data_IF_227949684233
#
_entry.id   IF_227949684233
#
_cell.length_a   1.000
_cell.length_b   1.000
_cell.length_c   1.000
_cell.angle_alpha   90.00
_cell.angle_beta   90.00
_cell.angle_gamma   90.00
#
_symmetry.space_group_name_H-M   'P 1'
#
loop_
_entity.id
_entity.type
_entity.pdbx_description
1 polymer ?
#
# COMPACT_ATOMS: atom_id res chain seq x y z
N UNK A 1 4.62 -28.13 -3.37
CA UNK A 1 4.59 -27.81 -4.57
C UNK A 1 3.53 -26.96 -5.57
N UNK A 2 3.37 -25.98 -5.64
CA UNK A 2 2.51 -24.94 -6.47
C UNK A 2 3.27 -24.66 -7.46
N UNK A 3 2.90 -25.41 -8.44
CA UNK A 3 3.25 -25.49 -10.06
C UNK A 3 2.48 -23.97 -10.42
N UNK A 4 2.70 -23.04 -10.38
CA UNK A 4 2.15 -21.24 -11.12
C UNK A 4 2.05 -21.48 -12.54
N UNK A 5 0.60 -22.01 -13.16
CA UNK A 5 0.11 -22.13 -13.98
C UNK A 5 -0.20 -20.16 -14.80
N UNK A 6 1.27 -19.66 -15.51
CA UNK A 6 0.55 -18.10 -15.92
C UNK A 6 -1.03 -18.32 -17.29
N UNK A 7 -1.71 -18.30 -16.27
CA UNK A 7 -2.86 -17.87 -17.70
C UNK A 7 -3.19 -16.40 -17.86
N UNK A 8 -2.89 -16.34 -19.12
CA UNK A 8 -3.62 -14.91 -19.80
C UNK A 8 -4.75 -14.60 -19.09
N UNK A 9 -5.38 -13.85 -18.32
CA UNK A 9 -6.49 -12.88 -18.13
C UNK A 9 -6.59 -11.54 -18.63
N UNK A 10 -7.68 -11.32 -19.37
CA UNK A 10 -7.83 -10.34 -20.41
C UNK A 10 -8.37 -9.47 -19.35
N UNK A 11 -7.46 -8.10 -19.60
CA UNK A 11 -7.98 -7.11 -18.45
C UNK A 11 -9.31 -6.24 -18.39
N UNK A 12 -10.08 -6.78 -18.48
CA UNK A 12 -11.26 -5.86 -18.77
C UNK A 12 -12.47 -6.66 -17.56
N UNK A 13 -11.86 -7.89 -16.66
CA UNK A 13 -12.86 -8.04 -16.13
C UNK A 13 -13.31 -7.81 -14.63
N UNK A 14 -14.39 -7.54 -13.63
CA UNK A 14 -14.12 -6.33 -13.02
C UNK A 14 -13.72 -7.22 -11.40
N UNK A 15 -12.95 -6.82 -10.74
CA UNK A 15 -12.11 -7.22 -9.57
C UNK A 15 -12.77 -8.20 -8.83
N UNK A 16 -14.03 -7.65 -8.10
CA UNK A 16 -14.89 -8.55 -7.47
C UNK A 16 -16.24 -9.40 -8.12
N UNK A 17 -16.59 -10.42 -7.92
CA UNK A 17 -17.75 -10.96 -8.23
C UNK A 17 -19.14 -9.70 -7.77
N UNK A 18 -19.83 -9.61 -8.96
CA UNK A 18 -21.37 -8.65 -8.57
C UNK A 18 -22.29 -8.89 -7.64
N UNK A 19 -21.86 -10.20 -7.39
CA UNK A 19 -22.37 -11.20 -6.29
C UNK A 19 -22.28 -10.39 -4.52
N UNK A 20 -21.12 -10.07 -4.15
CA UNK A 20 -20.39 -9.47 -2.94
C UNK A 20 -21.09 -7.74 -2.59
N UNK A 21 -22.06 -8.08 -2.12
CA UNK A 21 -21.95 -7.09 -1.30
C UNK A 21 -21.25 -6.08 0.10
N UNK A 22 -20.78 -7.16 0.80
CA UNK A 22 -19.74 -6.10 1.81
C UNK A 22 -18.95 -7.41 2.09
N UNK A 23 -17.68 -7.15 3.00
CA UNK A 23 -16.53 -8.18 3.23
C UNK A 23 -16.59 -7.58 4.58
N UNK A 24 -17.34 -8.23 5.83
CA UNK A 24 -17.21 -7.53 7.17
C UNK A 24 -16.11 -8.51 7.52
N UNK A 25 -14.77 -7.41 8.07
CA UNK A 25 -13.66 -8.69 8.83
C UNK A 25 -14.15 -8.76 10.30
N UNK A 26 -15.31 -8.11 11.13
CA UNK A 26 -15.41 -8.42 12.23
C UNK A 26 -14.19 -8.35 13.57
N UNK A 27 -13.85 -6.83 13.03
CA UNK A 27 -12.44 -6.44 14.02
C UNK A 27 -12.60 -6.53 15.38
N UNK A 28 -11.88 -6.55 16.05
CA UNK A 28 -12.22 -6.41 17.38
C UNK A 28 -11.33 -5.31 17.79
N UNK A 29 -11.57 -4.38 19.26
CA UNK A 29 -11.25 -3.45 19.55
C UNK A 29 -9.31 -3.52 19.36
N UNK A 30 -8.84 -4.37 19.70
CA UNK A 30 -7.40 -5.06 19.76
C UNK A 30 -6.82 -5.67 18.31
N UNK A 31 -7.63 -5.44 17.01
CA UNK A 31 -6.94 -6.16 15.51
C UNK A 31 -7.36 -4.68 14.44
N UNK A 32 -6.35 -5.30 13.81
CA UNK A 32 -6.17 -4.27 12.82
C UNK A 32 -6.41 -5.12 11.32
N UNK A 33 -6.54 -4.62 10.14
CA UNK A 33 -6.29 -4.66 9.04
C UNK A 33 -5.79 -4.05 8.67
N UNK A 34 -4.56 -4.71 7.28
CA UNK A 34 -4.17 -4.22 6.16
C UNK A 34 -4.90 -5.02 4.82
N UNK A 35 -5.14 -4.25 4.08
CA UNK A 35 -5.99 -4.74 2.89
C UNK A 35 -4.94 -3.73 1.41
N UNK A 36 -4.33 -4.68 1.11
CA UNK A 36 -3.82 -4.14 -0.50
C UNK A 36 -5.11 -4.39 -1.48
N UNK A 37 -4.90 -3.03 -1.86
CA UNK A 37 -6.21 -2.71 -2.85
C UNK A 37 -6.48 -3.23 -4.36
N UNK A 38 -6.95 -4.27 -5.16
CA UNK A 38 -6.38 -4.70 -6.74
C UNK A 38 -6.85 -3.45 -7.33
N UNK A 39 -6.41 -2.16 -7.14
CA UNK A 39 -6.64 -1.40 -7.95
C UNK A 39 -6.05 -1.72 -9.78
N UNK A 40 -6.37 -1.81 -11.09
CA UNK A 40 -6.05 -1.81 -12.30
C UNK A 40 -4.84 -1.15 -12.32
N UNK A 41 -4.41 -0.07 -12.00
CA UNK A 41 -3.93 1.10 -12.08
C UNK A 41 -3.24 2.00 -10.79
N UNK A 42 -1.92 1.51 -9.94
CA UNK A 42 -1.63 2.39 -9.67
C UNK A 42 -1.86 1.51 -7.95
N UNK A 43 -1.18 2.02 -6.64
CA UNK A 43 -1.22 1.80 -5.27
C UNK A 43 -2.45 2.49 -4.43
N UNK A 44 -2.56 1.73 -3.72
CA UNK A 44 -3.96 2.25 -2.46
C UNK A 44 -3.69 0.78 -1.68
N UNK A 45 -3.39 1.16 0.11
CA UNK A 45 -3.60 0.17 0.88
C UNK A 45 -4.43 0.56 2.34
N UNK A 46 -5.64 0.06 2.57
CA UNK A 46 -6.56 0.31 3.50
C UNK A 46 -5.84 0.07 4.95
N UNK A 47 -6.07 0.62 5.77
CA UNK A 47 -5.83 0.26 7.42
C UNK A 47 -6.96 0.74 7.82
N UNK A 48 -7.50 -0.84 8.65
CA UNK A 48 -9.09 -0.61 9.75
C UNK A 48 -8.22 -1.28 11.08
N UNK A 49 -9.14 -0.06 11.98
CA UNK A 49 -9.02 -1.17 12.88
C UNK A 49 -10.41 -1.15 13.75
N UNK A 50 -10.56 -2.11 14.87
CA UNK A 50 -12.28 -2.56 15.24
C UNK A 50 -12.53 -1.11 16.02
N UNK A 51 -12.09 0.05 15.98
CA UNK A 51 -12.82 1.75 16.62
C UNK A 51 -13.13 2.02 15.26
N UNK A 52 -13.52 1.41 13.77
CA UNK A 52 -13.83 2.59 13.33
C UNK A 52 -12.82 3.26 12.33
N UNK A 53 -11.51 3.17 12.64
CA UNK A 53 -11.07 4.24 12.11
C UNK A 53 -10.38 4.15 10.89
N UNK A 54 -10.41 4.68 9.45
CA UNK A 54 -9.47 3.97 8.50
C UNK A 54 -8.43 5.23 8.17
N UNK A 55 -7.59 4.63 7.57
CA UNK A 55 -5.99 5.11 7.01
C UNK A 55 -5.94 4.46 5.36
N UNK A 56 -5.66 5.39 4.54
CA UNK A 56 -5.29 4.95 3.38
C UNK A 56 -3.61 5.40 2.96
N UNK A 57 -2.96 4.63 2.67
CA UNK A 57 -1.84 4.49 2.21
C UNK A 57 -1.61 4.43 0.98
N UNK A 58 -1.42 5.96 0.06
CA UNK A 58 -1.65 6.12 -1.24
C UNK A 58 -3.22 6.08 -2.08
N UNK A 59 -3.66 6.48 -3.16
CA UNK A 59 -4.48 6.78 -3.31
C UNK A 59 -4.99 6.19 -4.81
N UNK A 60 -4.02 5.27 -5.46
CA UNK A 60 -4.75 4.81 -6.86
C UNK A 60 -4.07 6.32 -7.76
N UNK A 61 -4.65 5.38 -9.21
CA UNK A 61 -4.13 6.44 -9.96
C UNK A 61 -5.73 6.82 -10.33
N UNK A 62 -5.65 8.31 -11.32
CA UNK A 62 -7.24 8.76 -11.34
C UNK A 62 -7.63 7.71 -12.18
N UNK A 63 -7.23 7.26 -13.01
CA UNK A 63 -8.21 6.49 -13.98
C UNK A 63 -9.25 5.15 -13.32
N UNK A 64 -8.49 4.99 -12.04
CA UNK A 64 -9.15 4.31 -11.43
C UNK A 64 -10.28 4.62 -10.26
N UNK A 65 -10.72 5.25 -10.18
CA UNK A 65 -11.60 6.56 -9.26
C UNK A 65 -12.90 5.40 -8.64
N UNK A 66 -13.36 4.54 -10.01
CA UNK A 66 -14.73 4.27 -9.84
C UNK A 66 -14.19 2.85 -9.16
N UNK A 67 -13.59 2.30 -9.30
CA UNK A 67 -12.84 0.70 -8.58
C UNK A 67 -12.51 0.96 -7.02
N UNK A 68 -11.58 2.32 -6.95
CA UNK A 68 -11.25 2.43 -5.78
C UNK A 68 -13.04 2.57 -5.15
N UNK A 69 -13.49 3.35 -5.30
CA UNK A 69 -14.70 3.29 -4.68
C UNK A 69 -15.53 2.75 -4.52
N UNK A 70 -15.39 1.57 -5.26
CA UNK A 70 -15.99 0.14 -5.32
C UNK A 70 -15.46 -0.48 -4.45
N UNK A 71 -14.21 -0.71 -4.26
CA UNK A 71 -13.45 -1.88 -3.45
C UNK A 71 -13.82 -1.07 -1.81
N UNK A 72 -13.42 0.70 -1.70
CA UNK A 72 -14.02 1.11 -0.27
C UNK A 72 -15.51 0.91 0.41
N UNK A 73 -16.47 0.78 -0.27
CA UNK A 73 -17.61 0.30 -0.58
C UNK A 73 -17.87 -0.81 0.44
N UNK A 74 -17.36 -1.72 -0.52
CA UNK A 74 -16.87 -3.31 -0.14
C UNK A 74 -16.73 -3.37 1.47
N UNK A 75 -15.73 -2.71 1.99
CA UNK A 75 -15.71 -2.72 3.15
C UNK A 75 -16.22 -1.45 4.03
N UNK A 76 -16.98 -1.26 3.77
CA UNK A 76 -17.84 -0.60 4.45
C UNK A 76 -17.44 0.98 4.85
N UNK A 77 -16.22 1.15 4.40
CA UNK A 77 -15.94 2.71 4.57
C UNK A 77 -16.57 3.85 4.02
N UNK A 78 -16.94 4.56 5.03
CA UNK A 78 -17.55 6.15 4.70
C UNK A 78 -16.77 7.02 5.36
N UNK A 79 -15.54 7.07 5.71
CA UNK A 79 -14.69 8.00 6.25
C UNK A 79 -13.37 7.76 5.53
N UNK A 80 -12.25 8.57 6.07
CA UNK A 80 -10.82 8.37 5.75
C UNK A 80 -10.53 9.79 6.54
N UNK A 81 -9.46 9.07 7.97
CA UNK A 81 -9.48 9.71 8.83
C UNK A 81 -8.27 10.50 8.43
N UNK A 82 -7.39 10.01 7.77
CA UNK A 82 -5.59 10.06 7.28
C UNK A 82 -5.34 9.01 5.92
N UNK A 83 -4.61 10.14 5.28
CA UNK A 83 -4.53 9.77 4.24
C UNK A 83 -2.65 9.65 3.62
N UNK A 84 -1.86 8.36 3.54
CA UNK A 84 -0.53 9.04 3.63
C UNK A 84 -0.03 8.90 2.44
N UNK A 85 0.55 9.38 1.71
CA UNK A 85 1.00 9.96 0.43
C UNK A 85 2.49 9.26 0.59
N UNK A 86 3.20 8.38 -0.14
CA UNK A 86 4.39 7.81 -0.25
C UNK A 86 5.00 8.45 -1.47
N UNK A 87 4.90 8.70 -2.83
CA UNK A 87 5.25 9.36 -4.15
C UNK A 87 3.93 10.66 -4.71
N UNK A 88 4.71 11.58 -5.52
CA UNK A 88 4.07 12.14 -5.71
C UNK A 88 3.21 11.77 -7.32
N UNK A 89 3.80 10.74 -7.77
CA UNK A 89 3.30 10.66 -9.28
C UNK A 89 1.81 9.61 -8.62
N UNK A 90 1.21 10.02 -10.23
CA UNK A 90 -0.48 9.84 -10.37
C UNK A 90 -0.51 8.60 -9.62
N UNK A 91 -0.12 7.18 -9.93
CA UNK A 91 -0.21 6.30 -9.61
C UNK A 91 -0.67 6.19 -7.83
N UNK A 92 -0.11 7.19 -7.20
CA UNK A 92 0.02 7.27 -5.79
C UNK A 92 -1.01 7.84 -5.14
N UNK A 93 -1.35 9.59 -6.07
CA UNK A 93 -2.27 10.62 -5.72
C UNK A 93 -3.22 10.70 -6.33
N UNK A 94 -3.71 9.93 -7.48
CA UNK A 94 -4.69 10.36 -8.62
C UNK A 94 -6.04 10.53 -8.11
N UNK A 95 -6.55 9.95 -7.16
CA UNK A 95 -7.53 9.82 -6.38
C UNK A 95 -8.04 11.26 -5.07
N UNK A 96 -7.34 11.30 -4.92
CA UNK A 96 -7.00 12.45 -3.37
C UNK A 96 -8.03 13.46 -3.23
N UNK A 97 -8.54 14.09 -4.82
CA UNK A 97 -9.10 15.08 -4.65
C UNK A 97 -10.43 14.57 -4.74
N UNK A 98 -10.98 13.40 -5.12
CA UNK A 98 -12.46 12.65 -4.98
C UNK A 98 -12.46 11.87 -3.48
N UNK A 99 -11.51 11.45 -3.37
CA UNK A 99 -11.72 11.43 -1.57
C UNK A 99 -11.28 12.83 -0.81
N UNK A 100 -11.38 13.54 -0.44
CA UNK A 100 -11.26 14.57 -0.14
C UNK A 100 -13.09 15.15 -0.17
N UNK A 101 -13.33 14.88 -1.47
CA UNK A 101 -14.75 15.48 -2.15
C UNK A 101 -15.72 13.99 -1.25
N UNK A 102 -15.66 13.00 -0.80
CA UNK A 102 -16.51 12.02 -0.47
C UNK A 102 -16.53 11.44 1.04
N UNK A 103 -14.95 11.57 1.33
CA UNK A 103 -14.88 10.10 2.48
C UNK A 103 -14.31 11.70 3.56
N UNK A 104 -14.46 12.78 3.47
CA UNK A 104 -14.36 13.51 4.86
C UNK A 104 -12.91 13.18 5.19
N UNK A 105 -11.94 13.72 5.01
CA UNK A 105 -10.85 13.68 4.96
C UNK A 105 -10.08 14.49 6.01
N UNK A 106 -9.33 14.21 7.19
CA UNK A 106 -8.88 15.28 7.96
C UNK A 106 -7.35 16.07 7.72
N UNK A 107 -6.74 15.07 7.55
CA UNK A 107 -5.27 15.17 6.99
C UNK A 107 -5.02 14.11 6.34
N UNK A 108 -3.72 15.21 5.71
CA UNK A 108 -2.60 14.25 4.85
C UNK A 108 -1.29 14.33 5.46
N UNK A 109 -0.77 13.07 4.96
CA UNK A 109 0.77 12.68 5.85
C UNK A 109 1.48 12.48 4.61
N UNK A 110 2.53 13.13 4.25
CA UNK A 110 3.93 13.61 3.36
C UNK A 110 4.58 14.00 3.70
N UNK A 111 5.85 13.77 2.47
CA UNK A 111 7.11 14.56 2.67
C UNK A 111 7.11 15.76 1.63
N UNK A 112 7.71 16.70 2.02
CA UNK A 112 7.90 18.46 1.37
C UNK A 112 7.77 17.84 0.37
N UNK A 113 8.66 17.23 -0.84
CA UNK A 113 8.65 17.41 -2.18
C UNK A 113 7.07 16.75 -2.40
N UNK A 114 6.34 15.98 -2.05
CA UNK A 114 4.94 15.42 -2.37
C UNK A 114 4.43 16.53 -1.79
N UNK A 115 4.05 17.14 -0.54
CA UNK A 115 3.40 18.21 -0.45
C UNK A 115 3.29 19.32 -1.39
N UNK A 116 4.54 19.52 -2.03
CA UNK A 116 4.45 20.60 -2.98
C UNK A 116 3.89 20.45 -4.52
N UNK A 117 3.60 19.48 -4.20
CA UNK A 117 2.68 18.85 -5.83
C UNK A 117 1.25 19.37 -5.15
N UNK A 118 1.03 18.59 -4.35
CA UNK A 118 -0.42 18.65 -3.50
C UNK A 118 -1.20 20.15 -3.31
N UNK A 119 -0.07 20.96 -2.99
CA UNK A 119 -0.35 22.53 -2.68
C UNK A 119 -0.41 22.76 -4.22
N UNK A 120 0.01 22.41 -5.16
CA UNK A 120 -0.48 22.26 -7.09
C UNK A 120 -1.56 22.44 -7.28
N UNK A 121 -2.38 20.77 -6.78
CA UNK A 121 -3.97 20.71 -7.07
C UNK A 121 -4.41 21.22 -5.74
N UNK A 122 -4.61 21.75 -4.66
CA UNK A 122 -5.28 22.64 -3.79
C UNK A 122 -5.30 23.87 -4.40
N UNK A 123 -4.30 24.48 -5.35
CA UNK A 123 -4.99 26.16 -5.90
C UNK A 123 -6.27 25.88 -7.36
N UNK A 124 -6.11 24.29 -7.27
CA UNK A 124 -6.63 23.91 -8.39
C UNK A 124 -8.09 23.61 -7.72
N UNK A 125 -8.34 23.06 -6.85
CA UNK A 125 -9.44 22.91 -6.13
C UNK A 125 -10.02 23.01 -4.92
N UNK A 126 -11.43 23.54 -4.53
CA UNK A 126 -11.44 24.15 -3.19
C UNK A 126 -11.93 23.19 -2.03
N UNK A 127 -12.25 21.77 -2.39
CA UNK A 127 -12.31 20.81 -1.26
C UNK A 127 -10.97 20.22 -0.65
N UNK A 128 -10.48 20.88 -1.18
CA UNK A 128 -9.00 20.10 -0.39
C UNK A 128 -8.09 21.23 0.37
N UNK A 129 -8.97 22.23 0.42
CA UNK A 129 -8.11 23.15 1.12
C UNK A 129 -7.94 23.61 2.41
N UNK A 130 -9.08 22.84 2.95
CA UNK A 130 -9.46 22.34 4.43
C UNK A 130 -8.75 21.69 5.31
N UNK A 131 -8.05 20.56 4.43
CA UNK A 131 -7.19 19.25 5.01
C UNK A 131 -5.87 19.95 5.22
N UNK A 132 -5.74 19.54 6.51
CA UNK A 132 -4.10 19.28 7.21
C UNK A 132 -3.27 18.94 6.23
N UNK A 133 -2.15 19.39 6.29
CA UNK A 133 -0.85 18.86 5.76
C UNK A 133 0.18 18.73 6.94
N UNK A 134 0.49 17.38 6.99
CA UNK A 134 1.71 16.93 8.10
C UNK A 134 2.64 16.31 7.48
N UNK A 135 4.00 17.67 7.33
CA UNK A 135 5.14 16.80 6.78
C UNK A 135 6.04 15.34 7.82
N UNK A 136 6.41 14.71 6.84
CA UNK A 136 7.24 13.54 8.24
C UNK A 136 8.67 13.78 7.19
N UNK A 137 9.54 13.53 7.96
CA UNK A 137 11.15 13.17 7.40
C UNK A 137 11.29 11.87 7.69
N UNK A 138 12.90 11.29 7.28
CA UNK A 138 13.37 10.09 8.07
C UNK A 138 13.49 10.27 9.39
N UNK A 139 13.04 9.31 10.14
CA UNK A 139 13.25 9.10 11.18
C UNK A 139 12.10 9.62 12.04
N UNK A 140 11.22 10.08 11.95
CA UNK A 140 9.29 10.56 12.08
C UNK A 140 9.12 9.16 13.01
N UNK A 141 8.57 9.04 13.59
CA UNK A 141 7.76 8.21 14.41
C UNK A 141 6.38 8.71 14.89
N UNK A 142 5.58 7.80 14.28
CA UNK A 142 3.86 8.57 15.17
C UNK A 142 2.90 8.03 15.26
N UNK A 143 2.43 7.21 16.82
CA UNK A 143 1.33 6.55 16.84
C UNK A 143 0.04 6.93 15.58
N UNK A 144 -0.34 6.36 14.80
CA UNK A 144 -1.54 6.54 13.53
C UNK A 144 -3.16 6.47 14.19
N UNK A 145 -2.89 5.10 14.89
CA UNK A 145 -3.93 4.37 15.63
C UNK A 145 -3.42 3.77 16.70
N UNK A 146 -4.75 3.10 17.95
CA UNK A 146 -4.15 2.33 18.81
C UNK A 146 -3.28 1.36 18.36
N UNK A 147 -2.30 0.90 19.47
CA UNK A 147 -0.99 -0.22 19.02
C UNK A 147 -0.67 0.16 17.11
N UNK A 148 -0.81 0.83 16.57
CA UNK A 148 -0.15 1.10 14.93
C UNK A 148 0.87 2.40 14.90
N UNK A 149 2.05 1.91 15.02
CA UNK A 149 3.16 3.44 14.76
C UNK A 149 3.90 3.18 13.26
N UNK A 150 3.70 3.81 12.52
CA UNK A 150 4.67 4.27 11.70
C UNK A 150 6.07 4.99 11.76
N UNK A 151 6.79 4.76 11.17
CA UNK A 151 7.98 5.16 11.41
C UNK A 151 8.48 5.53 9.95
N UNK A 152 9.39 6.64 9.70
CA UNK A 152 9.47 7.05 8.10
C UNK A 152 11.49 6.08 7.92
N UNK A 153 11.49 5.14 7.39
CA UNK A 153 13.16 4.47 7.23
C UNK A 153 14.19 5.35 6.38
N UNK A 154 13.19 5.90 5.59
CA UNK A 154 13.77 6.72 4.39
C UNK A 154 12.96 8.00 3.65
N UNK A 155 13.34 9.28 3.12
CA UNK A 155 12.49 9.75 2.42
C UNK A 155 13.57 10.27 1.26
N UNK A 156 13.19 10.35 0.30
CA UNK A 156 13.85 11.02 -1.04
C UNK A 156 13.08 12.07 -1.73
N UNK A 157 13.81 12.49 -2.65
CA UNK A 157 13.13 13.81 -3.54
C UNK A 157 13.37 13.47 -5.32
N UNK A 158 13.51 12.16 -5.46
CA UNK A 158 14.02 11.82 -6.80
C UNK A 158 12.56 11.18 -7.24
N UNK A 159 12.19 11.28 -8.37
CA UNK A 159 11.04 10.44 -9.01
C UNK A 159 11.20 8.83 -8.62
N UNK A 160 12.34 8.41 -8.35
CA UNK A 160 12.55 7.08 -8.20
C UNK A 160 12.54 6.97 -6.61
N UNK A 161 12.41 7.91 -6.14
CA UNK A 161 12.16 7.75 -4.48
C UNK A 161 10.63 8.53 -3.94
N UNK A 162 10.67 8.34 -2.19
CA UNK A 162 9.67 8.56 -1.79
C UNK A 162 9.80 8.30 -0.52
N UNK A 163 8.31 8.13 0.41
CA UNK A 163 8.60 7.35 1.51
C UNK A 163 8.56 5.90 1.81
N UNK A 164 9.77 5.31 2.17
CA UNK A 164 9.79 3.81 2.88
C UNK A 164 9.70 4.24 4.12
N UNK A 165 8.32 3.50 4.78
CA UNK A 165 7.52 3.58 5.70
C UNK A 165 7.39 2.00 6.22
N UNK A 166 7.52 2.46 8.04
CA UNK A 166 7.61 0.79 8.36
C UNK A 166 6.95 0.93 9.64
N UNK A 167 5.73 -0.02 9.27
CA UNK A 167 4.48 -0.14 10.48
C UNK A 167 4.55 -1.12 11.14
N UNK A 168 5.17 -0.94 12.32
CA UNK A 168 4.60 -1.74 13.80
C UNK A 168 3.53 -1.82 14.60
N UNK A 169 2.56 -2.85 14.33
CA UNK A 169 1.55 -3.37 15.00
C UNK A 169 1.99 -4.39 16.31
N UNK A 170 1.94 -4.22 17.27
CA UNK A 170 2.57 -5.25 18.25
C UNK A 170 3.62 -5.93 18.12
N UNK A 171 4.06 -7.11 17.87
CA UNK A 171 4.49 -8.11 17.47
C UNK A 171 4.95 -8.04 16.20
N UNK A 172 3.96 -7.63 15.05
CA UNK A 172 3.76 -7.48 13.64
C UNK A 172 4.27 -6.39 13.05
N UNK A 173 5.16 -6.40 12.00
CA UNK A 173 5.85 -5.36 11.31
C UNK A 173 5.64 -5.50 9.71
N UNK A 174 5.52 -4.62 8.79
CA UNK A 174 5.23 -4.47 7.57
C UNK A 174 5.34 -3.22 7.01
N UNK A 175 5.63 -3.47 5.60
CA UNK A 175 6.86 -2.19 5.17
C UNK A 175 6.25 -2.22 3.56
N UNK A 176 6.01 -1.03 3.60
CA UNK A 176 5.56 0.15 2.48
C UNK A 176 7.26 0.40 1.96
N UNK A 177 7.57 0.36 0.65
CA UNK A 177 8.63 0.57 0.11
C UNK A 177 8.47 1.53 -1.09
N UNK A 178 8.90 2.25 -1.13
CA UNK A 178 8.38 3.07 -2.57
C UNK A 178 9.79 3.92 -3.36
N UNK A 179 10.56 3.70 -2.64
CA UNK A 179 12.24 4.27 -3.21
C UNK A 179 12.60 2.93 -3.58
N UNK A 180 13.52 3.02 -5.26
CA UNK A 180 14.12 1.83 -6.08
C UNK A 180 15.72 2.19 -5.90
N UNK A 181 16.50 3.77 -5.36
CA UNK A 181 17.51 3.73 -5.45
C UNK A 181 18.66 2.89 -4.96
N UNK A 182 20.16 3.03 -4.87
CA UNK A 182 21.00 2.44 -4.30
C UNK A 182 21.08 3.01 -2.68
N UNK A 183 20.69 4.73 -2.89
CA UNK A 183 21.20 5.08 -1.26
C UNK A 183 19.81 4.47 -0.44
N UNK A 184 18.50 4.75 -1.02
CA UNK A 184 17.31 4.46 -0.25
C UNK A 184 17.78 2.64 0.50
N UNK A 185 18.31 2.02 -0.51
CA UNK A 185 18.55 0.43 0.12
C UNK A 185 19.92 0.64 0.82
N UNK A 186 20.84 1.30 0.44
CA UNK A 186 21.87 1.61 1.80
C UNK A 186 21.54 2.02 2.98
N UNK A 187 20.57 2.86 3.06
CA UNK A 187 19.80 3.75 4.06
C UNK A 187 19.19 2.13 4.94
N UNK A 188 18.23 1.91 4.70
CA UNK A 188 17.29 0.56 4.87
C UNK A 188 17.95 -0.01 5.76
N UNK A 189 19.28 -0.85 4.87
CA UNK A 189 19.93 -1.47 5.51
C UNK A 189 20.50 -1.43 6.74
N UNK A 190 20.73 0.30 7.52
CA UNK A 190 21.09 0.48 8.24
C UNK A 190 20.15 0.13 9.68
N UNK A 191 18.87 -0.02 9.53
CA UNK A 191 17.48 -0.15 10.38
C UNK A 191 17.87 -1.95 10.58
N UNK A 192 17.49 -2.00 12.10
CA UNK A 192 17.15 -3.37 12.19
C UNK A 192 15.62 -3.51 11.63
N UNK A 193 16.04 -4.76 10.56
CA UNK A 193 14.70 -4.99 9.99
C UNK A 193 14.53 -6.54 10.23
N UNK A 194 14.27 -7.20 11.27
CA UNK A 194 14.43 -8.60 11.50
C UNK A 194 13.52 -9.27 11.67
N UNK A 195 12.15 -8.44 11.59
CA UNK A 195 10.97 -8.84 12.42
C UNK A 195 9.51 -8.26 11.10
N UNK A 196 10.15 -8.25 9.94
CA UNK A 196 9.69 -7.67 8.61
C UNK A 196 8.39 -8.98 8.52
N UNK A 197 7.34 -9.06 8.21
CA UNK A 197 6.62 -10.02 7.55
C UNK A 197 6.24 -10.00 6.45
N UNK A 198 5.83 -8.85 6.48
CA UNK A 198 5.46 -8.17 5.22
C UNK A 198 5.99 -7.20 4.12
N UNK A 199 6.45 -7.22 2.95
CA UNK A 199 6.87 -6.19 2.53
C UNK A 199 6.46 -5.60 1.28
N UNK A 200 5.71 -4.50 0.68
CA UNK A 200 5.42 -3.73 -1.03
C UNK A 200 6.69 -3.85 -1.16
N UNK A 201 6.85 -4.14 -2.30
CA UNK A 201 7.74 -3.82 -3.49
C UNK A 201 7.62 -2.56 -4.30
N UNK A 202 8.53 -1.81 -4.15
CA UNK A 202 8.54 -0.34 -5.09
C UNK A 202 8.33 -0.31 -6.57
N UNK A 203 7.28 0.08 -6.66
CA UNK A 203 7.38 1.26 -8.31
C UNK A 203 6.91 -0.31 -9.36
N UNK A 204 6.35 -0.80 -8.40
CA UNK A 204 5.40 -2.17 -9.51
C UNK A 204 6.25 -3.60 -9.71
N UNK A 205 7.15 -3.49 -8.94
CA UNK A 205 8.27 -4.73 -9.03
C UNK A 205 9.41 -4.20 -10.52
N UNK A 206 9.33 -3.32 -11.10
CA UNK A 206 9.94 -2.58 -11.87
C UNK A 206 11.85 -3.04 -11.81
N UNK A 207 12.23 -2.67 -12.89
CA UNK A 207 13.94 -3.28 -12.71
C UNK A 207 14.63 -2.58 -11.59
N UNK A 208 15.57 -3.65 -10.67
CA UNK A 208 16.37 -2.99 -10.16
C UNK A 208 15.46 -2.49 -8.41
N UNK A 209 13.91 -2.63 -8.62
CA UNK A 209 13.38 -2.06 -7.47
C UNK A 209 13.34 -2.31 -5.75
N UNK A 210 14.17 -3.47 -5.46
CA UNK A 210 14.43 -4.28 -4.40
C UNK A 210 15.72 -4.95 -5.44
N UNK A 211 17.04 -5.19 -4.17
CA UNK A 211 18.34 -5.96 -4.41
C UNK A 211 17.85 -7.21 -2.96
N UNK A 212 18.49 -8.39 -3.83
CA UNK A 212 18.77 -9.38 -2.77
C UNK A 212 18.98 -9.07 -1.47
N UNK A 213 20.36 -8.03 -1.41
CA UNK A 213 20.76 -8.20 0.00
C UNK A 213 19.82 -7.39 1.03
N UNK A 214 18.90 -6.77 0.53
CA UNK A 214 17.74 -6.04 1.04
C UNK A 214 16.47 -7.06 1.59
N UNK A 215 16.35 -7.93 0.76
CA UNK A 215 15.54 -8.62 0.86
C UNK A 215 15.22 -9.57 2.23
N UNK A 216 16.96 -10.21 1.96
CA UNK A 216 17.17 -11.41 2.91
C UNK A 216 17.97 -10.57 4.00
N UNK A 217 17.89 -8.87 4.30
CA UNK A 217 18.20 -8.58 5.58
C UNK A 217 17.09 -8.41 6.24
N UNK A 218 15.65 -8.03 5.44
CA UNK A 218 14.24 -8.17 5.80
C UNK A 218 13.22 -9.77 6.16
N UNK A 219 14.14 -10.40 5.51
CA UNK A 219 13.70 -11.92 5.38
C UNK A 219 12.17 -11.82 5.55
N UNK A 220 11.56 -11.35 4.86
CA UNK A 220 10.05 -11.19 5.23
C UNK A 220 9.36 -12.24 4.63
N UNK A 221 8.12 -13.18 5.46
CA UNK A 221 6.44 -13.86 5.04
C UNK A 221 6.73 -13.46 3.51
N UNK A 222 5.99 -12.86 2.93
CA UNK A 222 5.29 -12.24 2.04
C UNK A 222 5.65 -10.81 1.39
N UNK A 223 5.74 -11.44 -0.02
CA UNK A 223 6.06 -9.98 -0.39
C UNK A 223 4.55 -9.26 -1.43
N UNK A 224 4.43 -8.25 -1.55
CA UNK A 224 3.02 -7.80 -2.21
C UNK A 224 3.79 -6.97 -3.35
N UNK A 225 3.20 -6.83 -4.57
CA UNK A 225 3.63 -6.61 -6.19
C UNK A 225 2.29 -5.74 -6.60
N UNK A 226 1.74 -4.17 -6.49
CA UNK A 226 0.90 -3.68 -7.28
C UNK A 226 0.51 -4.10 -8.39
N UNK A 227 -0.45 -3.52 -9.03
CA UNK A 227 -0.48 -3.43 -10.97
C UNK A 227 -0.58 -2.14 -11.16
N UNK A 228 0.21 -2.22 -12.05
CA UNK A 228 -0.10 -0.62 -13.03
C UNK A 228 -0.04 -1.08 -14.57
N UNK A 229 -0.94 0.00 -15.25
CA UNK A 229 -1.47 -0.06 -16.47
C UNK A 229 -0.10 -0.51 -17.37
N UNK A 230 0.85 0.38 -16.83
CA UNK A 230 1.89 0.71 -17.82
C UNK A 230 3.52 0.05 -18.01
N UNK A 231 3.22 -0.81 -16.55
CA UNK A 231 4.54 -1.47 -15.90
C UNK A 231 4.08 -2.84 -15.37
N UNK A 232 4.64 -3.96 -16.06
CA UNK A 232 5.05 -5.17 -15.84
C UNK A 232 6.11 -5.41 -15.07
N UNK A 233 5.60 -6.44 -13.76
CA UNK A 233 6.75 -6.96 -12.81
C UNK A 233 7.96 -7.08 -13.89
N UNK A 234 9.34 -7.01 -13.39
CA UNK A 234 10.36 -7.06 -14.50
C UNK A 234 10.49 -8.83 -13.67
N UNK A 235 11.22 -9.30 -15.13
CA UNK A 235 11.69 -11.02 -14.81
C UNK A 235 12.62 -11.31 -13.21
N UNK A 236 13.35 -10.67 -13.46
CA UNK A 236 14.95 -10.80 -13.11
C UNK A 236 13.93 -10.30 -10.99
N UNK A 237 13.40 -10.00 -10.78
CA UNK A 237 12.51 -9.26 -9.49
C UNK A 237 11.85 -10.61 -9.29
N UNK A 238 10.86 -10.50 -10.21
CA UNK A 238 10.16 -12.23 -9.98
C UNK A 238 11.03 -13.53 -9.24
N UNK A 239 12.16 -13.65 -10.59
CA UNK A 239 13.22 -14.61 -10.42
C UNK A 239 13.80 -14.42 -8.51
N UNK A 240 14.05 -13.44 -8.66
CA UNK A 240 14.65 -12.84 -7.59
C UNK A 240 13.87 -13.24 -6.27
N UNK A 241 12.98 -13.26 -6.22
CA UNK A 241 11.95 -13.16 -5.28
C UNK A 241 11.78 -14.58 -4.97
N UNK A 242 11.39 -15.35 -5.83
CA UNK A 242 11.23 -16.87 -6.15
C UNK A 242 12.67 -17.74 -5.65
N UNK A 243 13.79 -17.29 -6.19
CA UNK A 243 15.09 -17.96 -5.48
C UNK A 243 15.49 -17.85 -4.17
N UNK A 244 14.72 -16.89 -3.37
CA UNK A 244 14.62 -16.64 -1.87
C UNK A 244 13.90 -17.19 -1.15
N UNK A 245 12.62 -18.08 -1.82
CA UNK A 245 11.48 -19.05 -1.56
C UNK A 245 10.48 -17.95 -1.04
N UNK A 246 10.35 -16.45 -1.55
CA UNK A 246 9.48 -15.47 -0.72
C UNK A 246 7.63 -15.54 -1.48
N UNK A 247 6.84 -15.80 -0.74
CA UNK A 247 5.75 -16.04 -0.95
C UNK A 247 5.28 -14.87 -1.96
N UNK A 248 4.67 -14.55 -2.85
CA UNK A 248 4.56 -13.13 -3.59
C UNK A 248 2.88 -13.33 -3.94
N UNK A 249 2.13 -12.22 -3.18
CA UNK A 249 0.95 -11.60 -3.86
C UNK A 249 0.62 -10.75 -4.69
N UNK A 250 0.70 -10.85 -6.13
CA UNK A 250 0.61 -9.96 -6.95
C UNK A 250 -1.30 -9.70 -7.76
N UNK A 251 -1.18 -7.81 -6.87
CA UNK A 251 -2.59 -7.67 -6.96
C UNK A 251 -3.24 -8.18 -7.94
N UNK A 252 -2.92 -7.80 -9.51
CA UNK A 252 -3.24 -8.06 -10.94
C UNK A 252 -3.73 -9.84 -11.13
N UNK A 253 -3.07 -10.27 -10.02
CA UNK A 253 -3.51 -12.25 -10.39
C UNK A 253 -4.38 -12.84 -9.51
N UNK A 254 -4.24 -12.30 -7.96
CA UNK A 254 -4.14 -12.95 -6.97
C UNK A 254 -5.46 -12.08 -6.75
N UNK A 255 -5.73 -10.70 -6.54
CA UNK A 255 -6.63 -10.15 -6.29
C UNK A 255 -6.83 -9.67 -5.23
N UNK A 256 -7.75 -9.14 -3.77
CA UNK A 256 -7.70 -8.53 -2.65
C UNK A 256 -6.42 -9.06 -1.41
N UNK A 257 -5.62 -8.71 -1.02
CA UNK A 257 -5.02 -9.34 0.15
C UNK A 257 -5.41 -8.45 1.09
N UNK A 258 -6.59 -8.92 2.73
CA UNK A 258 -6.00 -8.72 4.11
C UNK A 258 -5.41 -9.74 4.72
N UNK A 259 -4.31 -8.31 5.25
CA UNK A 259 -3.67 -9.46 6.65
C UNK A 259 -4.57 -8.94 7.90
N UNK A 260 -5.04 -9.66 8.95
CA UNK A 260 -5.66 -8.96 9.57
C UNK A 260 -4.73 -9.83 10.61
N UNK A 261 -4.23 -8.50 11.94
CA UNK A 261 -3.80 -8.58 12.38
C UNK A 261 -4.26 -8.87 14.19
N UNK A 262 -3.86 -9.96 15.00
CA UNK A 262 -4.23 -9.84 16.23
C UNK A 262 -3.42 -9.82 17.55
N UNK A 263 -3.66 -9.77 18.78
CA UNK A 263 -2.43 -9.38 19.97
C UNK A 263 -1.15 -10.14 19.35
N UNK A 264 -1.45 -11.69 18.65
CA UNK A 264 -0.07 -12.67 19.25
C UNK A 264 0.16 -13.07 17.84
N UNK A 265 -0.64 -12.58 16.88
CA UNK A 265 -0.02 -13.00 15.37
C UNK A 265 -1.29 -12.69 14.35
N UNK A 266 -1.47 -12.70 13.49
CA UNK A 266 -1.98 -12.23 11.75
C UNK A 266 -2.32 -13.31 10.72
N UNK A 267 -3.82 -12.89 10.22
CA UNK A 267 -4.46 -14.18 9.43
C UNK A 267 -4.18 -13.40 7.96
N UNK A 268 -3.75 -14.03 7.05
CA UNK A 268 -4.16 -13.59 5.59
C UNK A 268 -5.27 -14.25 5.35
N UNK A 269 -6.34 -13.01 4.45
CA UNK A 269 -7.57 -13.42 4.04
C UNK A 269 -7.11 -13.04 2.43
N UNK A 270 -7.40 -13.66 1.23
CA UNK A 270 -7.60 -13.37 -0.48
C UNK A 270 -8.53 -13.88 -0.71
N UNK A 271 -9.01 -12.50 -1.49
CA UNK A 271 -10.35 -12.79 -2.32
C UNK A 271 -9.93 -12.86 -3.81
N UNK A 272 -10.03 -13.90 -4.75
CA UNK A 272 -9.47 -14.09 -5.94
C UNK A 272 -10.30 -13.73 -6.70
N UNK A 273 -10.04 -13.44 -7.98
CA UNK A 273 -11.21 -13.51 -9.37
C UNK A 273 -11.43 -15.06 -9.53
N UNK A 274 -13.16 -15.28 -9.41
CA UNK A 274 -14.03 -15.97 -9.78
C UNK A 274 -13.28 -16.51 -11.19
N UNK A 275 -12.51 -17.63 -11.44
CA UNK A 275 -12.05 -18.31 -12.61
C UNK A 275 -13.72 -17.94 -13.00
N UNK A 276 -14.37 -17.33 -14.79
CA UNK A 276 -15.31 -17.56 -14.92
C UNK A 276 -14.72 -18.74 -16.28
#
# INVERSE_FOLDING_TARGET
MIVANWYYIPADSPFVPAEVESIELNLKDDELAVTFLPLTNGEATLIQNGQGEHILVNTGHQDTEEELKRVLKLYNVTHISTIILTSPEEEYVGNLNMLAEFYDVKQVITSKSIAEKIETIKTANNEIQDIGIHLWTQGTKQMLVQNLEAEVLYNGASKEEGLDLSFTYKSSRFLILTSMTEDSNRTLLKYDLSNVNIVKIPQFAMENSVNEKLLRHMDPQLAVIFQSKHIDPHQDILKLLQDIWLDVHYTKMHGILTIKFTPTNYEIISISKSEE
#
